data_IF_511463322987
#
_entry.id   IF_511463322987
#
_cell.length_a   1.000
_cell.length_b   1.000
_cell.length_c   1.000
_cell.angle_alpha   90.00
_cell.angle_beta   90.00
_cell.angle_gamma   90.00
#
_symmetry.space_group_name_H-M   'P 1'
#
loop_
_entity.id
_entity.type
_entity.pdbx_description
1 polymer ?
#
# COMPACT_ATOMS: atom_id res chain seq x y z
N UNK A 1 37.29 48.93 46.72
CA UNK A 1 36.76 47.43 45.85
C UNK A 1 34.99 47.97 46.05
N UNK A 2 35.05 48.38 44.48
CA UNK A 2 33.25 48.54 44.35
C UNK A 2 32.79 47.24 43.59
N UNK A 3 32.07 46.60 43.82
CA UNK A 3 31.36 45.40 43.99
C UNK A 3 30.33 46.26 42.52
N UNK A 4 30.60 45.85 41.14
CA UNK A 4 29.75 46.73 40.24
C UNK A 4 28.45 44.90 40.39
N UNK A 5 27.34 45.08 40.69
CA UNK A 5 26.23 44.45 40.61
C UNK A 5 25.44 44.75 39.42
N UNK A 6 26.21 44.10 38.49
CA UNK A 6 25.07 43.78 37.03
C UNK A 6 24.04 43.71 37.38
N UNK A 7 23.00 44.40 37.61
CA UNK A 7 21.50 44.34 37.45
C UNK A 7 21.25 43.13 35.98
N UNK A 8 20.82 42.17 35.57
CA UNK A 8 20.03 41.84 34.89
C UNK A 8 18.34 42.41 35.32
N UNK A 9 18.17 43.20 33.65
CA UNK A 9 17.56 43.49 33.27
C UNK A 9 16.61 42.52 32.84
N UNK A 10 15.74 42.07 33.34
CA UNK A 10 14.62 40.90 33.32
C UNK A 10 13.70 41.76 32.63
N UNK A 11 13.73 41.97 30.96
CA UNK A 11 12.83 42.55 29.77
C UNK A 11 11.12 41.38 30.19
N UNK A 12 10.44 41.73 30.76
CA UNK A 12 9.50 41.49 30.49
C UNK A 12 9.15 41.53 29.02
N UNK A 13 7.93 40.39 28.80
CA UNK A 13 7.35 40.48 27.34
C UNK A 13 6.40 41.41 27.90
N UNK A 14 5.97 41.76 27.02
CA UNK A 14 4.78 42.77 27.35
C UNK A 14 3.54 41.75 26.69
N UNK A 15 2.57 42.66 27.05
CA UNK A 15 0.94 41.90 26.46
C UNK A 15 0.86 42.12 24.78
N UNK A 16 1.47 43.39 24.28
CA UNK A 16 1.15 43.47 22.66
C UNK A 16 2.16 42.04 21.96
N UNK A 17 3.47 41.92 22.89
CA UNK A 17 4.25 40.84 22.00
C UNK A 17 3.43 39.91 22.44
N UNK A 18 2.98 39.27 23.09
CA UNK A 18 2.23 38.41 23.90
C UNK A 18 1.00 37.71 22.68
N UNK A 19 0.38 38.53 22.41
CA UNK A 19 -0.71 38.76 21.43
C UNK A 19 -0.68 38.48 20.28
N UNK A 20 0.85 39.23 19.53
CA UNK A 20 1.69 39.41 18.32
C UNK A 20 1.88 37.74 18.27
N UNK A 21 2.64 37.25 18.64
CA UNK A 21 3.48 36.18 19.05
C UNK A 21 2.12 35.06 18.57
N UNK A 22 0.96 34.67 19.54
CA UNK A 22 -0.21 33.59 19.43
C UNK A 22 -0.80 34.15 18.17
N UNK A 23 -0.73 35.26 17.37
CA UNK A 23 -1.42 35.06 16.03
C UNK A 23 -0.36 34.34 15.04
N UNK A 24 0.92 35.40 15.33
CA UNK A 24 2.24 34.36 14.40
C UNK A 24 2.04 32.83 14.72
N UNK A 25 1.78 32.15 15.56
CA UNK A 25 2.11 30.36 15.85
C UNK A 25 0.59 30.39 15.28
N UNK A 26 -0.25 30.53 15.64
CA UNK A 26 -1.88 30.71 15.16
C UNK A 26 -1.71 30.47 13.22
N UNK A 27 -1.26 31.19 12.95
CA UNK A 27 -1.05 31.42 11.46
C UNK A 27 -0.07 30.25 10.78
N UNK A 28 1.02 29.88 11.34
CA UNK A 28 1.77 29.18 10.81
C UNK A 28 1.54 27.48 11.14
N UNK A 29 0.66 27.77 12.20
CA UNK A 29 -0.20 25.78 13.05
C UNK A 29 -1.05 25.48 11.86
N UNK A 30 -1.71 26.12 11.15
CA UNK A 30 -2.75 25.98 10.56
C UNK A 30 -2.42 24.90 9.27
N UNK A 31 -1.12 25.30 8.74
CA UNK A 31 -0.65 24.90 7.11
C UNK A 31 -0.06 23.42 7.52
N UNK A 32 1.00 23.77 8.91
CA UNK A 32 1.62 22.53 9.16
C UNK A 32 1.17 21.30 9.29
N UNK A 33 -0.03 21.25 10.10
CA UNK A 33 -1.28 20.54 10.34
C UNK A 33 -1.97 19.76 9.70
N UNK A 34 -2.30 20.97 8.81
CA UNK A 34 -2.96 20.03 6.80
C UNK A 34 -1.67 19.19 6.32
N UNK A 35 -0.37 19.79 6.20
CA UNK A 35 0.90 18.83 5.98
C UNK A 35 0.90 17.71 6.55
N UNK A 36 0.70 17.25 7.78
CA UNK A 36 1.13 16.42 8.27
C UNK A 36 -0.36 15.47 8.56
N UNK A 37 -1.76 16.08 8.36
CA UNK A 37 -3.05 15.20 7.82
C UNK A 37 -2.21 14.70 6.65
N UNK A 38 -2.34 15.01 5.58
CA UNK A 38 -1.85 14.62 3.86
C UNK A 38 -0.36 13.15 4.10
N UNK A 39 0.51 13.80 5.00
CA UNK A 39 1.34 12.36 4.91
C UNK A 39 0.78 11.71 5.61
N UNK A 40 0.29 11.49 6.69
CA UNK A 40 -0.57 10.31 7.56
C UNK A 40 -1.28 9.80 6.59
N UNK A 41 -2.06 9.99 6.03
CA UNK A 41 -3.41 9.17 5.00
C UNK A 41 -2.38 8.59 3.85
N UNK A 42 -1.33 9.58 2.94
CA UNK A 42 -0.16 9.39 2.30
C UNK A 42 0.73 7.96 2.33
N UNK A 43 0.89 7.74 3.91
CA UNK A 43 1.19 6.70 4.88
C UNK A 43 0.23 5.50 4.76
N UNK A 44 -0.87 5.16 5.15
CA UNK A 44 -2.14 4.66 5.34
C UNK A 44 -2.38 4.23 3.92
N UNK A 45 -2.69 4.85 3.15
CA UNK A 45 -2.44 4.09 1.41
C UNK A 45 -1.82 3.13 1.22
N UNK A 46 0.08 4.28 1.33
CA UNK A 46 1.53 3.01 1.04
C UNK A 46 0.81 1.25 1.84
N UNK A 47 0.84 1.36 3.15
CA UNK A 47 0.63 0.38 3.53
C UNK A 47 -0.02 -0.37 3.50
N UNK A 48 -1.58 -0.23 3.19
CA UNK A 48 -2.52 -0.83 2.65
C UNK A 48 -2.02 -1.72 1.08
N UNK A 49 -1.45 -0.51 0.06
CA UNK A 49 -1.20 -1.43 -1.28
C UNK A 49 0.41 -2.35 -1.46
N UNK A 50 1.03 -2.24 -0.19
CA UNK A 50 1.81 -3.17 0.28
C UNK A 50 1.60 -4.57 0.77
N UNK A 51 0.70 -4.09 2.03
CA UNK A 51 -0.31 -5.90 2.36
C UNK A 51 -0.72 -5.90 0.95
N UNK A 52 -1.58 -5.71 0.55
CA UNK A 52 -2.38 -6.23 -0.82
C UNK A 52 -1.05 -6.87 -1.76
N UNK A 53 0.41 -6.14 -2.18
CA UNK A 53 1.02 -6.50 -2.85
C UNK A 53 1.64 -8.15 -2.70
N UNK A 54 2.09 -8.00 -1.12
CA UNK A 54 2.34 -9.24 -0.75
C UNK A 54 1.21 -10.04 -0.78
N UNK A 55 -0.11 -10.26 -0.40
CA UNK A 55 -1.05 -11.17 -0.63
C UNK A 55 -0.98 -11.76 -1.99
N UNK A 56 -0.90 -10.62 -2.97
CA UNK A 56 -0.74 -10.89 -4.50
C UNK A 56 0.27 -12.24 -4.96
N UNK A 57 1.57 -11.38 -4.52
CA UNK A 57 2.57 -12.42 -4.63
C UNK A 57 2.58 -13.90 -3.73
N UNK A 58 1.81 -14.18 -2.76
CA UNK A 58 1.94 -15.12 -2.22
C UNK A 58 0.90 -15.96 -2.71
N UNK A 59 0.11 -15.43 -3.44
CA UNK A 59 -0.91 -16.28 -4.10
C UNK A 59 -0.32 -16.86 -5.60
N UNK A 60 0.58 -15.69 -6.00
CA UNK A 60 1.08 -16.01 -7.44
C UNK A 60 2.43 -17.39 -7.51
N UNK A 61 2.51 -17.02 -5.95
CA UNK A 61 3.79 -18.16 -5.50
C UNK A 61 3.23 -19.43 -5.54
N UNK A 62 1.93 -19.67 -4.73
CA UNK A 62 1.45 -21.04 -4.37
C UNK A 62 0.50 -20.64 -6.05
N UNK A 63 0.49 -20.88 -6.61
CA UNK A 63 0.12 -21.13 -8.06
C UNK A 63 0.83 -21.47 -8.73
N UNK A 64 1.96 -21.20 -8.76
CA UNK A 64 3.49 -21.29 -9.58
C UNK A 64 3.93 -22.86 -8.78
N UNK A 65 3.34 -23.04 -7.67
CA UNK A 65 3.81 -24.14 -7.07
C UNK A 65 2.46 -25.41 -7.07
N UNK A 66 1.60 -24.98 -7.82
CA UNK A 66 0.30 -25.67 -8.61
C UNK A 66 0.71 -26.46 -9.68
N UNK A 67 -0.04 -27.84 -9.72
CA UNK A 67 -0.26 -28.58 -10.71
C UNK A 67 -0.96 -27.65 -12.04
N UNK A 68 -0.28 -27.29 -13.27
CA UNK A 68 -0.94 -26.55 -14.27
C UNK A 68 -2.32 -27.12 -14.39
N UNK A 69 -3.04 -28.70 -14.67
CA UNK A 69 -3.90 -28.84 -14.08
C UNK A 69 -4.93 -28.19 -13.14
N UNK A 70 -5.00 -27.94 -12.40
CA UNK A 70 -5.47 -27.84 -11.08
C UNK A 70 -6.00 -26.40 -10.58
N UNK A 71 -5.08 -25.34 -11.76
CA UNK A 71 -5.12 -23.85 -11.44
C UNK A 71 -6.01 -23.30 -12.41
N UNK A 72 -7.30 -23.40 -11.39
CA UNK A 72 -8.48 -22.40 -11.87
C UNK A 72 -8.72 -21.02 -11.05
N UNK A 73 -9.75 -20.23 -11.99
CA UNK A 73 -10.53 -19.39 -11.76
C UNK A 73 -11.03 -19.40 -10.12
N UNK A 74 -10.54 -18.68 -9.03
CA UNK A 74 -11.31 -18.55 -7.56
C UNK A 74 -11.29 -17.02 -7.32
N UNK A 75 -12.39 -17.28 -6.07
CA UNK A 75 -12.48 -15.98 -5.11
C UNK A 75 -12.60 -16.51 -3.60
N UNK A 76 -11.83 -15.98 -3.10
CA UNK A 76 -11.25 -15.98 -1.82
C UNK A 76 -11.29 -14.70 -0.79
N UNK A 77 -12.80 -14.57 -0.15
CA UNK A 77 -13.03 -13.67 0.95
C UNK A 77 -11.70 -13.74 2.62
N UNK A 78 -11.42 -12.49 2.51
CA UNK A 78 -10.99 -12.39 3.78
C UNK A 78 -9.33 -13.19 3.49
N UNK A 79 -9.29 -12.89 2.48
CA UNK A 79 -7.67 -13.90 2.15
C UNK A 79 -6.38 -13.76 3.34
N UNK A 80 -6.09 -14.88 3.84
CA UNK A 80 -5.11 -15.50 4.97
C UNK A 80 -5.52 -14.68 6.32
N UNK A 81 -6.64 -14.26 6.78
CA UNK A 81 -7.11 -13.57 7.63
C UNK A 81 -7.20 -12.24 7.75
N UNK A 82 -6.57 -11.47 6.31
CA UNK A 82 -6.80 -10.49 6.13
C UNK A 82 -8.45 -9.90 6.17
N UNK A 83 -8.22 -8.54 6.20
CA UNK A 83 -9.66 -8.09 5.72
C UNK A 83 -9.38 -7.73 4.12
N UNK A 84 -8.72 -8.26 3.06
CA UNK A 84 -8.74 -8.64 1.74
C UNK A 84 -9.14 -9.68 1.45
N UNK A 85 -10.18 -9.17 0.18
CA UNK A 85 -10.65 -10.14 -0.84
C UNK A 85 -9.40 -10.43 -2.10
N UNK A 86 -9.12 -11.72 -2.10
CA UNK A 86 -8.49 -12.25 -3.58
C UNK A 86 -9.18 -12.90 -4.74
N UNK A 87 -9.24 -12.34 -5.69
CA UNK A 87 -9.70 -12.63 -6.76
C UNK A 87 -8.57 -13.69 -7.94
N UNK A 88 -8.69 -14.54 -8.16
CA UNK A 88 -7.54 -15.09 -9.17
C UNK A 88 -8.74 -15.06 -10.44
N UNK A 89 -8.49 -15.16 -11.74
CA UNK A 89 -8.79 -15.35 -12.82
C UNK A 89 -8.15 -15.71 -13.71
N UNK A 90 -7.86 -17.11 -14.41
CA UNK A 90 -7.37 -17.98 -14.94
C UNK A 90 -7.81 -17.70 -16.51
N UNK A 91 -7.25 -17.83 -17.53
CA UNK A 91 -7.79 -17.86 -19.24
C UNK A 91 -6.21 -18.47 -19.97
N UNK A 92 -7.08 -18.73 -21.30
CA UNK A 92 -6.19 -19.61 -21.96
C UNK A 92 -5.24 -17.86 -23.04
N UNK A 93 -4.39 -17.61 -22.72
CA UNK A 93 -3.78 -16.97 -23.53
C UNK A 93 -3.48 -17.37 -25.24
N UNK A 94 -3.15 -18.64 -25.07
CA UNK A 94 -2.71 -19.82 -26.14
C UNK A 94 -3.03 -21.20 -26.09
N UNK A 95 -3.44 -21.53 -26.98
CA UNK A 95 -4.35 -22.88 -26.72
C UNK A 95 -5.30 -23.32 -26.16
N UNK A 96 -5.15 -24.63 -25.55
CA UNK A 96 -6.80 -24.65 -24.90
C UNK A 96 -6.63 -25.75 -23.60
N UNK A 97 -7.65 -26.31 -23.10
CA UNK A 97 -7.55 -27.32 -22.05
C UNK A 97 -7.14 -28.31 -22.48
N UNK A 98 -7.26 -29.01 -23.69
CA UNK A 98 -6.65 -30.47 -24.55
C UNK A 98 -5.58 -30.28 -25.23
N UNK A 99 -4.83 -28.53 -25.23
CA UNK A 99 -3.71 -28.47 -26.15
C UNK A 99 -2.54 -28.81 -24.88
N UNK A 100 -1.54 -29.79 -25.71
CA UNK A 100 -0.14 -30.19 -24.69
C UNK A 100 0.54 -28.75 -24.27
N UNK A 101 0.01 -27.80 -25.87
CA UNK A 101 0.86 -26.77 -25.50
C UNK A 101 -0.26 -25.45 -25.24
N UNK A 102 0.08 -25.40 -23.84
CA UNK A 102 -0.96 -24.20 -23.88
C UNK A 102 -0.37 -23.16 -22.76
N UNK A 103 -0.80 -21.80 -22.81
CA UNK A 103 -0.29 -20.60 -22.18
C UNK A 103 -1.67 -20.23 -20.96
N UNK A 104 -1.14 -20.03 -19.98
CA UNK A 104 -2.10 -19.81 -18.97
C UNK A 104 -2.09 -18.33 -18.95
N UNK A 105 -3.06 -17.65 -18.88
CA UNK A 105 -2.66 -16.05 -18.43
C UNK A 105 -3.48 -16.09 -17.05
N UNK A 106 -2.85 -15.78 -15.66
CA UNK A 106 -3.60 -15.97 -14.49
C UNK A 106 -3.19 -14.30 -14.12
N UNK A 107 -4.59 -13.87 -13.38
CA UNK A 107 -4.92 -12.42 -13.36
C UNK A 107 -5.01 -12.37 -11.39
N UNK A 108 -4.03 -11.72 -10.68
CA UNK A 108 -4.53 -11.77 -9.39
C UNK A 108 -5.23 -10.55 -9.02
N UNK A 109 -6.09 -10.08 -8.63
CA UNK A 109 -6.91 -9.07 -7.87
C UNK A 109 -6.83 -8.91 -6.64
N UNK A 110 -6.62 -7.82 -5.63
CA UNK A 110 -6.74 -7.98 -4.18
C UNK A 110 -7.77 -6.72 -3.95
N UNK A 111 -8.69 -6.60 -3.69
CA UNK A 111 -9.56 -5.56 -3.15
C UNK A 111 -9.80 -5.67 -1.52
N UNK A 112 -9.89 -4.55 -0.82
CA UNK A 112 -10.76 -4.76 0.55
C UNK A 112 -11.98 -4.92 1.05
N UNK A 113 -11.99 -5.80 1.42
CA UNK A 113 -12.62 -6.77 2.05
C UNK A 113 -14.48 -5.34 2.08
N UNK A 114 -15.31 -6.35 1.07
CA UNK A 114 -16.78 -5.21 0.95
C UNK A 114 -16.37 -4.33 0.08
N UNK A 115 -15.29 -3.85 -0.35
CA UNK A 115 -14.94 -2.86 -1.43
C UNK A 115 -14.78 -3.52 -2.66
N UNK A 116 -15.61 -3.08 -3.98
CA UNK A 116 -15.17 -3.05 -5.28
C UNK A 116 -13.49 -2.32 -5.41
N UNK A 117 -12.96 -1.57 -5.13
CA UNK A 117 -11.65 -0.63 -5.81
C UNK A 117 -10.93 -1.88 -5.61
N UNK A 118 -10.26 -2.21 -6.69
CA UNK A 118 -8.77 -2.99 -7.04
C UNK A 118 -7.45 -1.94 -6.39
N UNK A 119 -7.37 -2.63 -5.43
CA UNK A 119 -5.84 -2.58 -4.81
C UNK A 119 -4.68 -2.27 -5.56
N UNK A 120 -4.21 -3.56 -5.89
CA UNK A 120 -3.45 -3.77 -6.76
C UNK A 120 -4.12 -5.54 -7.84
N UNK A 121 -3.28 -5.45 -8.71
CA UNK A 121 -3.89 -6.23 -10.05
C UNK A 121 -2.25 -7.24 -10.27
N UNK A 122 -2.25 -8.07 -10.18
CA UNK A 122 -0.95 -8.66 -10.72
C UNK A 122 -1.35 -9.68 -11.92
N UNK A 123 -0.64 -9.96 -13.13
CA UNK A 123 -0.45 -10.44 -13.77
C UNK A 123 0.87 -11.32 -13.90
N UNK A 124 0.49 -12.71 -14.39
CA UNK A 124 1.62 -13.98 -14.66
C UNK A 124 0.84 -14.26 -15.94
N UNK A 125 1.82 -15.20 -16.04
CA UNK A 125 1.97 -16.40 -17.32
C UNK A 125 2.22 -17.72 -16.95
N UNK A 126 1.81 -19.01 -16.83
CA UNK A 126 2.11 -20.43 -17.13
C UNK A 126 2.33 -21.15 -18.11
N UNK A 127 2.79 -21.68 -18.36
CA UNK A 127 3.04 -22.67 -19.46
C UNK A 127 3.05 -24.15 -19.39
N UNK A 128 2.51 -24.53 -19.85
CA UNK A 128 2.48 -26.38 -19.86
C UNK A 128 3.84 -26.67 -21.03
N UNK A 129 4.35 -27.87 -20.40
CA UNK A 129 5.86 -28.15 -21.17
C UNK A 129 5.88 -27.68 -22.29
N UNK A 130 7.05 -26.55 -21.65
CA UNK A 130 7.66 -26.03 -22.51
C UNK A 130 9.03 -26.63 -22.86
N UNK A 131 8.94 -27.11 -24.18
CA UNK A 131 10.59 -28.22 -24.61
C UNK A 131 11.30 -27.20 -25.48
N UNK A 132 12.31 -26.78 -24.77
CA UNK A 132 13.13 -26.22 -25.28
C UNK A 132 13.76 -27.00 -26.29
N UNK A 133 13.66 -27.01 -27.91
CA UNK A 133 14.62 -27.13 -28.63
C UNK A 133 15.40 -27.19 -28.98
N UNK A 134 16.27 -27.75 -28.62
CA UNK A 134 18.15 -27.76 -28.69
C UNK A 134 18.63 -28.17 -30.15
#
# INVERSE_FOLDING_TARGET
MRSMKRLLHKKGVTLIELIMTIVVVGVIFIPLSLLMMEQVQGTFQSETRITALNLARLEASQVNNTDYTSISSVFIPNYQGYSYDLTRTVSYEQGGPAIPESLKKIEISVTESGSANVLVKLVTYIARNVTYGI
#
